data_IF_506891827435
#
_entry.id   IF_506891827435
#
_cell.length_a   1.000
_cell.length_b   1.000
_cell.length_c   1.000
_cell.angle_alpha   90.00
_cell.angle_beta   90.00
_cell.angle_gamma   90.00
#
_symmetry.space_group_name_H-M   'P 1'
#
loop_
_entity.id
_entity.type
_entity.pdbx_description
1 polymer ?
#
# COMPACT_ATOMS: atom_id res chain seq x y z
N UNK A 1 0.44 32.65 7.69
CA UNK A 1 0.71 30.79 7.17
C UNK A 1 0.51 30.20 6.10
N UNK A 2 1.89 30.22 5.22
CA UNK A 2 2.07 30.20 3.95
C UNK A 2 2.66 28.75 3.88
N UNK A 3 1.58 27.88 2.59
CA UNK A 3 1.35 26.14 3.25
C UNK A 3 2.55 25.96 1.52
N UNK A 4 3.76 26.62 2.05
CA UNK A 4 4.53 26.33 0.65
C UNK A 4 6.03 25.81 1.75
N UNK A 5 5.90 24.98 1.85
CA UNK A 5 7.12 24.69 3.16
C UNK A 5 6.62 22.68 3.03
N UNK A 6 5.95 22.23 2.34
CA UNK A 6 5.83 20.85 2.50
C UNK A 6 6.94 20.24 0.77
N UNK A 7 7.94 20.27 1.27
CA UNK A 7 8.78 19.42 -0.01
C UNK A 7 8.75 18.83 -1.09
N UNK A 8 8.77 20.34 -1.53
CA UNK A 8 8.95 20.19 -3.51
C UNK A 8 10.00 20.05 -3.52
N UNK A 9 10.95 18.88 -3.41
CA UNK A 9 11.78 17.82 -4.47
C UNK A 9 11.59 18.08 -5.56
N UNK A 10 12.74 19.06 -6.25
CA UNK A 10 11.90 19.03 -8.11
C UNK A 10 12.13 17.75 -8.46
N UNK A 11 11.19 17.30 -8.82
CA UNK A 11 11.12 16.12 -9.80
C UNK A 11 9.68 16.05 -10.28
N UNK A 12 10.39 14.89 -11.40
CA UNK A 12 10.13 15.66 -12.79
C UNK A 12 8.32 15.20 -13.36
N UNK A 13 8.33 14.72 -15.03
CA UNK A 13 6.94 14.92 -15.10
C UNK A 13 6.56 13.47 -14.44
N UNK A 14 4.73 13.72 -13.80
CA UNK A 14 4.26 12.46 -13.73
C UNK A 14 4.87 12.15 -12.19
N UNK A 15 5.13 12.86 -11.38
CA UNK A 15 5.20 12.47 -9.95
C UNK A 15 4.17 12.72 -9.14
N UNK A 16 2.85 13.68 -9.33
CA UNK A 16 1.85 13.71 -8.91
C UNK A 16 0.74 12.73 -8.92
N UNK A 17 0.97 11.98 -10.23
CA UNK A 17 0.17 10.96 -10.55
C UNK A 17 0.47 9.59 -9.60
N UNK A 18 2.22 9.42 -9.24
CA UNK A 18 2.55 8.61 -8.33
C UNK A 18 2.59 8.64 -6.99
N UNK A 19 2.46 9.85 -6.45
CA UNK A 19 2.21 10.18 -5.02
C UNK A 19 0.20 10.18 -4.90
N UNK A 20 -0.47 10.73 -5.86
CA UNK A 20 -1.51 10.85 -5.37
C UNK A 20 -2.28 9.22 -5.42
N UNK A 21 -1.33 7.90 -5.96
CA UNK A 21 -1.70 6.57 -6.28
C UNK A 21 -0.77 5.87 -5.32
N UNK A 22 0.48 6.47 -4.42
CA UNK A 22 1.05 5.87 -3.75
C UNK A 22 0.47 4.70 -2.41
N UNK A 23 -0.73 5.55 -1.83
CA UNK A 23 -1.58 4.24 -0.85
C UNK A 23 -1.98 3.40 -1.33
N UNK A 24 -2.53 3.48 -2.71
CA UNK A 24 -3.18 2.46 -3.98
C UNK A 24 -2.02 1.19 -3.67
N UNK A 25 -0.77 1.81 -3.97
CA UNK A 25 0.19 0.69 -4.27
C UNK A 25 0.60 0.01 -3.31
N UNK A 26 0.64 0.93 -1.89
CA UNK A 26 1.08 -0.04 -0.78
C UNK A 26 0.45 -0.94 -0.29
N UNK A 27 -1.11 -0.45 -0.79
CA UNK A 27 -2.10 -1.73 -0.15
C UNK A 27 -2.29 -2.70 -1.05
N UNK A 28 -1.83 -2.69 -2.51
CA UNK A 28 -1.81 -3.41 -3.83
C UNK A 28 -2.90 -3.60 -3.90
N UNK A 29 -4.14 -2.27 -3.80
CA UNK A 29 -5.14 -2.08 -4.28
C UNK A 29 -4.83 -2.15 -6.07
N UNK A 30 -3.85 -1.51 -6.32
CA UNK A 30 -3.53 -1.20 -7.94
C UNK A 30 -3.60 -2.11 -8.72
N UNK A 31 -4.43 -2.13 -10.21
CA UNK A 31 -4.15 -3.19 -11.03
C UNK A 31 -2.84 -3.13 -11.81
N UNK A 32 -2.41 -4.73 -12.14
CA UNK A 32 -1.07 -4.59 -12.77
C UNK A 32 -0.07 -3.16 -13.49
N UNK A 33 -1.31 -2.46 -14.14
CA UNK A 33 -0.56 -2.29 -15.54
C UNK A 33 -0.11 -0.03 -14.78
N UNK A 34 -1.32 -0.21 -13.52
CA UNK A 34 -0.98 1.20 -12.53
C UNK A 34 0.20 0.72 -11.72
N UNK A 35 0.09 -0.84 -11.27
CA UNK A 35 1.15 -0.67 -10.26
C UNK A 35 2.72 -0.56 -11.15
N UNK A 36 2.75 -0.89 -12.37
CA UNK A 36 3.98 -1.16 -12.82
C UNK A 36 4.32 0.61 -13.26
N UNK A 37 3.56 1.51 -13.79
CA UNK A 37 3.52 2.64 -13.61
C UNK A 37 4.22 3.70 -12.50
N UNK A 38 3.26 3.40 -11.37
CA UNK A 38 4.52 3.86 -10.18
C UNK A 38 5.56 3.54 -9.68
N UNK A 39 5.32 2.33 -9.67
CA UNK A 39 7.17 1.65 -9.54
C UNK A 39 7.87 1.80 -10.18
N UNK A 40 7.93 2.23 -11.78
CA UNK A 40 8.74 2.52 -12.83
C UNK A 40 9.08 4.21 -12.61
N UNK A 41 8.38 4.63 -11.69
CA UNK A 41 8.70 6.11 -11.63
C UNK A 41 9.36 6.03 -10.33
N UNK A 42 9.24 4.95 -9.39
CA UNK A 42 9.84 5.00 -7.75
C UNK A 42 11.06 4.67 -8.08
N UNK A 43 11.63 3.83 -9.08
CA UNK A 43 12.85 3.34 -9.77
C UNK A 43 13.95 4.82 -10.41
N UNK A 44 13.19 5.75 -10.75
CA UNK A 44 13.71 6.48 -11.44
C UNK A 44 13.42 7.85 -10.41
N UNK A 45 12.61 8.18 -9.51
CA UNK A 45 12.94 9.47 -8.98
C UNK A 45 13.29 9.16 -7.50
N UNK A 46 14.01 9.57 -7.40
CA UNK A 46 14.98 9.78 -5.37
C UNK A 46 13.59 10.32 -4.71
N UNK A 47 12.80 11.42 -4.73
CA UNK A 47 12.39 12.34 -4.27
C UNK A 47 11.00 11.38 -3.83
N UNK A 48 10.37 11.24 -5.04
CA UNK A 48 9.06 10.04 -5.22
C UNK A 48 9.29 8.42 -3.98
N UNK A 49 10.63 8.30 -3.88
CA UNK A 49 11.36 7.41 -3.29
C UNK A 49 11.17 6.97 -1.69
N UNK A 50 11.89 9.02 -1.15
CA UNK A 50 12.01 9.53 -0.45
C UNK A 50 10.40 8.95 0.44
N UNK A 51 9.21 9.74 0.11
CA UNK A 51 8.23 9.84 0.30
C UNK A 51 7.64 8.42 0.25
N UNK A 52 8.02 7.46 -0.21
CA UNK A 52 7.46 6.34 -0.35
C UNK A 52 8.54 5.43 0.80
N UNK A 53 9.25 5.87 1.28
CA UNK A 53 10.11 5.08 2.28
C UNK A 53 9.42 5.70 3.76
N UNK A 54 9.28 7.03 3.72
CA UNK A 54 8.03 7.41 4.74
C UNK A 54 6.83 6.75 4.70
N UNK A 55 5.91 6.58 4.16
CA UNK A 55 4.98 6.05 4.18
C UNK A 55 5.01 4.70 4.37
N UNK A 56 5.74 3.68 4.19
CA UNK A 56 6.42 2.18 4.43
C UNK A 56 6.39 2.36 6.17
N UNK A 57 6.94 3.73 6.83
CA UNK A 57 7.37 3.56 8.15
C UNK A 57 5.78 3.96 8.61
N UNK A 58 4.97 5.02 8.07
CA UNK A 58 3.65 5.29 9.03
C UNK A 58 3.09 3.88 8.78
N UNK A 59 2.83 2.90 8.33
CA UNK A 59 2.25 1.70 7.85
C UNK A 59 2.48 0.51 8.71
N UNK A 60 4.42 0.79 8.67
CA UNK A 60 4.67 -0.39 9.70
C UNK A 60 4.69 0.32 11.20
N UNK A 61 4.53 1.23 11.69
CA UNK A 61 4.25 1.97 12.82
C UNK A 61 2.75 1.45 13.34
N UNK A 62 1.56 2.02 12.72
CA UNK A 62 0.20 1.44 12.58
C UNK A 62 -0.36 -0.14 12.61
N UNK A 63 0.50 -0.75 12.28
CA UNK A 63 0.37 -2.33 11.84
C UNK A 63 1.20 -2.93 13.38
N UNK A 64 1.83 -2.34 13.97
CA UNK A 64 2.22 -2.60 15.06
C UNK A 64 1.35 -1.80 16.54
N UNK A 65 1.17 -1.10 16.04
CA UNK A 65 -0.05 -0.43 17.02
C UNK A 65 -1.38 -1.67 17.05
N UNK A 66 -1.99 -2.18 16.11
CA UNK A 66 -2.88 -2.92 15.57
C UNK A 66 -2.73 -4.34 15.81
N UNK A 67 -2.40 -5.02 16.79
CA UNK A 67 -1.95 -6.93 17.22
C UNK A 67 -3.20 -7.52 17.57
N UNK A 68 -4.19 -7.10 17.09
CA UNK A 68 -5.22 -7.51 18.16
C UNK A 68 -5.76 -9.43 17.05
N UNK A 69 -5.87 -10.33 18.39
CA UNK A 69 -6.24 -10.98 17.54
C UNK A 69 -7.00 -11.27 17.09
N UNK A 70 -7.64 -12.16 15.88
CA UNK A 70 -9.04 -12.39 15.64
C UNK A 70 -9.48 -13.32 16.73
N UNK A 71 -10.95 -13.35 16.76
CA UNK A 71 -11.79 -14.15 17.79
C UNK A 71 -11.55 -15.77 17.44
N UNK A 72 -11.17 -16.66 17.96
CA UNK A 72 -10.92 -17.91 17.54
C UNK A 72 -12.31 -18.77 16.55
N UNK A 73 -13.26 -18.06 17.15
CA UNK A 73 -14.57 -18.34 16.63
C UNK A 73 -15.10 -17.88 14.70
N UNK A 74 -14.24 -16.88 14.75
CA UNK A 74 -14.29 -16.24 13.14
C UNK A 74 -12.98 -17.06 12.79
N UNK A 75 -11.94 -17.30 13.18
CA UNK A 75 -10.64 -18.15 12.19
C UNK A 75 -11.21 -19.67 11.82
N UNK A 76 -12.04 -20.14 13.47
CA UNK A 76 -12.38 -21.24 12.63
C UNK A 76 -14.09 -21.58 11.59
N UNK A 77 -14.68 -20.34 11.89
CA UNK A 77 -15.51 -20.27 10.48
C UNK A 77 -15.12 -20.02 9.13
N UNK A 78 -13.87 -19.42 9.13
CA UNK A 78 -13.72 -19.24 7.54
C UNK A 78 -12.72 -20.35 7.51
N UNK A 79 -12.02 -20.91 8.12
CA UNK A 79 -11.31 -22.45 7.90
C UNK A 79 -12.28 -22.94 7.50
N UNK A 80 -13.46 -23.46 7.88
CA UNK A 80 -14.41 -24.42 7.92
C UNK A 80 -14.96 -24.65 6.61
N UNK A 81 -15.16 -22.87 5.99
CA UNK A 81 -16.15 -22.64 4.42
C UNK A 81 -14.94 -22.50 3.92
N UNK A 82 -13.77 -21.92 3.86
CA UNK A 82 -12.82 -22.33 2.51
C UNK A 82 -12.63 -24.12 2.29
N UNK A 83 -12.62 -24.62 3.27
CA UNK A 83 -12.68 -26.48 3.25
C UNK A 83 -14.05 -26.82 2.40
N UNK A 84 -15.12 -26.54 2.65
CA UNK A 84 -16.40 -26.65 2.14
C UNK A 84 -16.29 -25.74 0.62
N UNK A 85 -15.89 -24.95 0.33
CA UNK A 85 -15.73 -24.34 -1.06
C UNK A 85 -14.46 -24.62 -1.59
N UNK A 86 -13.57 -25.48 -1.47
CA UNK A 86 -12.56 -26.22 -1.80
C UNK A 86 -12.95 -27.96 -2.68
N UNK A 87 -13.53 -28.14 -1.21
CA UNK A 87 -14.47 -29.81 -1.87
C UNK A 87 -15.57 -29.90 -2.93
N UNK A 88 -16.14 -28.32 -3.10
CA UNK A 88 -17.29 -28.45 -4.23
C UNK A 88 -16.87 -27.86 -5.54
N UNK A 89 -15.08 -27.21 -5.51
CA UNK A 89 -14.79 -27.42 -6.50
C UNK A 89 -13.94 -28.28 -7.15
N UNK A 90 -13.82 -29.26 -6.77
CA UNK A 90 -12.99 -30.90 -7.00
C UNK A 90 -13.91 -31.48 -8.16
#
# INVERSE_FOLDING_TARGET
MNESDLSAGNCGNNCADALDRLWEYLDAELGAPDAETVRAHLAECEGCLEEYDVDVVVKTIVKRGCQEAAPEHLRLKIHEQLTVMRVTLD
#
